data_IF_504599455623
#
_entry.id   IF_504599455623
#
_cell.length_a   1.000
_cell.length_b   1.000
_cell.length_c   1.000
_cell.angle_alpha   90.00
_cell.angle_beta   90.00
_cell.angle_gamma   90.00
#
_symmetry.space_group_name_H-M   'P 1'
#
loop_
_entity.id
_entity.type
_entity.pdbx_description
1 polymer ?
#
# COMPACT_ATOMS: atom_id res chain seq x y z
N UNK A 1 -15.66 -20.75 -5.49
CA UNK A 1 -14.26 -20.54 -4.83
C UNK A 1 -13.48 -19.99 -6.49
N UNK A 2 -13.63 -20.71 -7.44
CA UNK A 2 -12.88 -20.41 -8.82
C UNK A 2 -12.76 -19.42 -9.25
N UNK A 3 -13.93 -18.62 -8.97
CA UNK A 3 -13.97 -17.16 -9.83
C UNK A 3 -12.68 -15.93 -9.04
N UNK A 4 -12.34 -16.86 -7.54
CA UNK A 4 -11.77 -15.74 -7.52
C UNK A 4 -10.02 -16.18 -7.40
N UNK A 5 -9.78 -17.33 -8.09
CA UNK A 5 -8.79 -17.98 -8.38
C UNK A 5 -8.45 -17.25 -9.79
N UNK A 6 -9.41 -17.25 -10.84
CA UNK A 6 -9.29 -16.76 -12.13
C UNK A 6 -8.90 -15.04 -11.74
N UNK A 7 -9.41 -14.50 -11.02
CA UNK A 7 -9.77 -12.95 -10.83
C UNK A 7 -8.46 -12.72 -10.18
N UNK A 8 -7.44 -13.40 -9.72
CA UNK A 8 -6.40 -13.52 -8.59
C UNK A 8 -4.97 -13.68 -9.57
N UNK A 9 -5.05 -14.91 -10.34
CA UNK A 9 -4.30 -15.91 -11.17
C UNK A 9 -3.19 -14.97 -12.14
N UNK A 10 -4.13 -14.24 -13.06
CA UNK A 10 -3.65 -13.18 -13.90
C UNK A 10 -2.48 -12.15 -13.47
N UNK A 11 -2.87 -11.41 -12.11
CA UNK A 11 -2.28 -10.41 -11.68
C UNK A 11 -1.05 -10.95 -10.87
N UNK A 12 -0.92 -12.18 -10.09
CA UNK A 12 0.00 -12.68 -9.16
C UNK A 12 0.58 -13.64 -10.48
N UNK A 13 1.34 -13.05 -11.60
CA UNK A 13 2.32 -13.81 -12.46
C UNK A 13 3.85 -14.15 -11.80
N UNK A 14 3.34 -15.05 -11.19
CA UNK A 14 4.74 -15.90 -10.42
C UNK A 14 5.68 -14.90 -9.80
N UNK A 15 5.79 -13.99 -8.91
CA UNK A 15 7.02 -13.33 -8.29
C UNK A 15 7.44 -14.39 -7.43
N UNK A 16 8.66 -14.61 -7.26
CA UNK A 16 9.49 -15.83 -7.15
C UNK A 16 9.10 -15.47 -5.55
N UNK A 17 8.77 -16.22 -4.42
CA UNK A 17 9.33 -15.99 -3.06
C UNK A 17 10.20 -15.46 -2.30
N UNK A 18 11.44 -15.54 -3.18
CA UNK A 18 12.84 -15.16 -2.74
C UNK A 18 12.62 -13.79 -3.08
N UNK A 19 12.44 -13.38 -4.29
CA UNK A 19 12.06 -11.71 -4.60
C UNK A 19 11.23 -10.74 -3.55
N UNK A 20 9.88 -11.61 -3.01
CA UNK A 20 8.71 -11.24 -1.64
C UNK A 20 9.79 -10.63 -1.02
N UNK A 21 10.62 -11.85 -0.18
CA UNK A 21 11.42 -11.52 0.87
C UNK A 21 12.29 -10.85 0.84
N UNK A 22 13.30 -10.38 -0.27
CA UNK A 22 13.53 -9.50 -0.67
C UNK A 22 13.45 -8.23 -0.88
N UNK A 23 12.32 -8.28 -1.33
CA UNK A 23 11.67 -6.85 -1.18
C UNK A 23 11.33 -6.50 0.08
N UNK A 24 10.76 -7.08 1.28
CA UNK A 24 10.42 -7.22 2.60
C UNK A 24 11.82 -6.75 3.15
N UNK A 25 12.68 -7.15 3.01
CA UNK A 25 14.02 -6.93 3.85
C UNK A 25 14.82 -5.52 3.09
N UNK A 26 14.32 -4.90 2.03
CA UNK A 26 14.90 -3.75 1.56
C UNK A 26 14.05 -2.63 2.15
N UNK A 27 12.60 -3.10 2.03
CA UNK A 27 11.67 -2.37 3.05
C UNK A 27 11.91 -1.80 4.36
N UNK A 28 12.15 -2.66 5.08
CA UNK A 28 12.36 -2.64 6.57
C UNK A 28 14.09 -1.88 6.66
N UNK A 29 14.83 -2.13 6.31
CA UNK A 29 15.84 -1.62 5.88
C UNK A 29 15.88 -0.04 5.81
N UNK A 30 14.82 0.21 4.78
CA UNK A 30 14.34 1.82 4.34
C UNK A 30 13.36 2.40 5.10
N UNK A 31 12.70 1.50 6.36
CA UNK A 31 12.18 1.92 7.38
C UNK A 31 12.79 2.25 8.63
N UNK A 32 13.73 1.44 8.14
CA UNK A 32 14.82 1.65 9.76
C UNK A 32 15.92 2.96 9.08
N UNK A 33 16.17 3.17 8.17
CA UNK A 33 16.98 4.72 7.56
C UNK A 33 15.76 5.64 7.83
N UNK A 34 14.71 5.70 7.38
CA UNK A 34 13.23 6.67 7.56
C UNK A 34 13.67 7.31 9.22
N UNK A 35 13.18 6.33 10.14
CA UNK A 35 13.62 6.76 11.35
C UNK A 35 14.80 7.54 11.43
N UNK A 36 15.98 7.37 11.29
CA UNK A 36 16.99 8.33 11.57
C UNK A 36 16.98 9.32 10.44
N UNK A 37 16.76 9.29 9.44
CA UNK A 37 16.54 10.56 8.96
C UNK A 37 14.68 11.19 8.41
N UNK A 38 14.08 12.32 9.46
CA UNK A 38 13.14 12.72 9.15
C UNK A 38 12.36 12.57 7.68
N UNK A 39 13.45 13.54 6.97
CA UNK A 39 13.12 13.80 5.66
C UNK A 39 12.67 12.41 4.87
N UNK A 40 13.41 11.35 4.76
CA UNK A 40 13.56 10.34 4.32
C UNK A 40 12.18 9.68 5.00
N UNK A 41 11.84 9.19 5.75
CA UNK A 41 10.83 8.97 6.51
C UNK A 41 9.81 9.49 5.72
N UNK A 42 9.49 10.91 5.46
CA UNK A 42 8.42 11.70 5.10
C UNK A 42 8.42 11.52 3.12
N UNK A 43 9.30 11.19 2.83
CA UNK A 43 9.70 11.53 1.37
C UNK A 43 9.07 9.75 1.21
N UNK A 44 9.27 9.03 1.80
CA UNK A 44 8.93 7.56 1.54
C UNK A 44 7.50 7.38 1.56
N UNK A 45 7.31 7.70 3.04
CA UNK A 45 5.95 7.67 3.22
C UNK A 45 5.13 8.37 1.66
N UNK A 46 5.20 9.51 1.70
CA UNK A 46 4.39 9.94 0.63
C UNK A 46 4.38 9.11 -0.87
N UNK A 47 6.06 8.88 -1.15
CA UNK A 47 6.04 8.26 -2.47
C UNK A 47 5.28 7.09 -2.51
N UNK A 48 5.61 5.80 -1.74
CA UNK A 48 4.83 5.10 -1.33
C UNK A 48 3.38 5.21 -1.52
N UNK A 49 2.59 6.27 -0.63
CA UNK A 49 1.41 6.25 -0.68
C UNK A 49 0.97 6.24 -2.21
N UNK A 50 1.57 7.62 -3.25
CA UNK A 50 0.94 8.05 -3.84
C UNK A 50 1.17 6.74 -5.34
N UNK A 51 2.46 6.25 -5.10
CA UNK A 51 2.19 4.98 -5.98
C UNK A 51 1.30 3.91 -5.53
N UNK A 52 0.72 3.32 -4.49
CA UNK A 52 -0.78 2.62 -4.26
C UNK A 52 -1.76 3.41 -4.56
N UNK A 53 -1.90 4.65 -4.32
CA UNK A 53 -3.38 5.49 -4.47
C UNK A 53 -2.97 4.68 -6.24
N UNK A 54 -2.17 5.28 -7.53
CA UNK A 54 -1.81 5.11 -8.85
C UNK A 54 -2.47 3.77 -9.05
N UNK A 55 -1.79 2.79 -8.43
CA UNK A 55 -2.27 1.43 -8.86
C UNK A 55 -3.36 0.85 -8.31
N UNK A 56 -4.18 1.78 -7.53
CA UNK A 56 -5.47 1.07 -7.00
C UNK A 56 -6.21 1.63 -7.51
N UNK A 57 -6.76 2.85 -8.35
CA UNK A 57 -7.22 3.45 -9.61
C UNK A 57 -7.42 2.44 -10.95
N UNK A 58 -5.96 1.78 -10.99
CA UNK A 58 -5.75 1.13 -12.22
C UNK A 58 -6.72 -0.64 -12.06
N UNK A 59 -5.89 -0.90 -10.84
CA UNK A 59 -7.12 -1.85 -10.53
C UNK A 59 -6.80 -2.21 -9.01
N UNK A 60 -8.00 -1.97 -8.42
CA UNK A 60 -8.06 -1.96 -6.61
C UNK A 60 -7.99 -3.03 -6.55
N UNK A 61 -7.78 -4.42 -6.76
CA UNK A 61 -7.60 -5.71 -6.69
C UNK A 61 -5.86 -5.67 -5.98
N UNK A 62 -5.45 -4.84 -6.80
CA UNK A 62 -3.84 -4.81 -6.10
C UNK A 62 -3.62 -3.30 -4.85
N UNK A 63 -4.48 -2.61 -4.94
CA UNK A 63 -4.96 -1.74 -3.52
C UNK A 63 -4.74 -2.61 -2.38
N UNK A 64 -5.98 -3.31 -2.50
CA UNK A 64 -6.11 -4.01 -1.38
C UNK A 64 -5.52 -5.15 -0.98
N UNK A 65 -4.67 -5.93 -2.07
CA UNK A 65 -3.80 -6.85 -2.02
C UNK A 65 -2.37 -6.15 -0.96
N UNK A 66 -2.16 -4.47 -1.51
CA UNK A 66 -0.88 -3.99 -0.90
C UNK A 66 -1.40 -3.92 0.52
N UNK A 67 -2.71 -3.41 0.69
CA UNK A 67 -2.90 -2.82 2.35
C UNK A 67 -2.91 -4.45 2.58
N UNK A 68 -3.53 -5.52 2.70
CA UNK A 68 -3.28 -6.62 3.22
C UNK A 68 -2.33 -7.26 3.63
N UNK A 69 -0.63 -7.07 2.53
CA UNK A 69 0.68 -7.16 2.80
C UNK A 69 0.87 -6.14 3.55
N UNK A 70 0.55 -4.84 3.73
CA UNK A 70 1.30 -3.71 4.62
C UNK A 70 0.77 -4.47 6.31
N UNK A 71 -0.29 -5.08 6.24
CA UNK A 71 -1.29 -5.52 7.65
C UNK A 71 -0.11 -6.71 8.11
N UNK A 72 0.20 -7.75 7.72
CA UNK A 72 1.29 -8.55 7.81
C UNK A 72 2.53 -8.33 8.03
N UNK A 73 3.32 -7.24 7.11
CA UNK A 73 4.70 -6.89 7.77
C UNK A 73 4.45 -6.10 8.74
N UNK A 74 4.08 -5.17 8.75
CA UNK A 74 4.29 -3.87 9.46
C UNK A 74 3.02 -4.00 10.86
N UNK A 75 3.55 -5.06 11.46
CA UNK A 75 2.70 -5.62 12.82
C UNK A 75 2.67 -4.96 13.39
N UNK A 76 4.13 -4.05 13.57
CA UNK A 76 4.22 -3.23 14.42
C UNK A 76 3.58 -1.77 14.68
N UNK A 77 3.35 -1.61 13.40
CA UNK A 77 2.92 -0.32 12.95
C UNK A 77 3.83 0.75 12.82
N UNK A 78 5.10 0.85 12.81
CA UNK A 78 6.10 1.10 13.32
C UNK A 78 7.12 1.60 11.69
N UNK A 79 6.51 1.43 10.45
CA UNK A 79 6.97 1.59 9.38
C UNK A 79 7.31 2.87 8.56
N UNK A 80 6.49 3.64 8.47
CA UNK A 80 6.56 5.17 8.44
C UNK A 80 5.32 6.07 9.12
N UNK A 81 6.26 7.09 10.08
CA UNK A 81 4.57 8.47 10.04
C UNK A 81 4.86 9.34 9.76
N UNK A 82 3.72 10.01 9.58
CA UNK A 82 3.62 11.52 9.22
C UNK A 82 3.53 12.47 10.48
N UNK A 83 4.09 13.24 11.29
CA UNK A 83 3.65 14.24 11.79
C UNK A 83 3.09 15.32 11.81
N UNK A 84 2.08 16.24 11.86
CA UNK A 84 1.57 17.20 11.27
C UNK A 84 0.47 17.57 13.15
N UNK A 85 1.16 18.91 13.50
CA UNK A 85 0.76 19.69 14.62
C UNK A 85 0.04 18.97 15.69
N UNK A 86 1.35 17.98 16.03
CA UNK A 86 1.45 16.72 17.30
C UNK A 86 0.48 15.75 17.12
N UNK A 87 -0.19 15.39 15.74
CA UNK A 87 -0.59 14.26 15.01
C UNK A 87 0.54 13.37 14.49
N UNK A 88 0.44 12.18 14.96
CA UNK A 88 1.46 11.35 14.03
C UNK A 88 0.29 9.94 13.16
N UNK A 89 0.02 10.83 11.64
CA UNK A 89 -0.36 10.22 10.75
C UNK A 89 0.71 8.49 10.48
N UNK A 90 -0.10 7.44 11.08
CA UNK A 90 0.21 6.05 10.66
C UNK A 90 0.37 5.74 9.18
N UNK A 91 1.41 5.21 8.54
CA UNK A 91 1.10 4.77 7.49
C UNK A 91 0.02 3.56 6.70
N UNK A 92 -0.30 2.61 7.84
CA UNK A 92 -1.48 1.70 7.46
C UNK A 92 -2.69 3.11 7.74
N UNK A 93 -2.72 4.15 8.43
CA UNK A 93 -3.74 4.91 8.36
C UNK A 93 -4.30 5.07 7.27
N UNK A 94 -3.04 5.76 6.08
CA UNK A 94 -3.25 6.57 4.89
C UNK A 94 -3.34 5.57 3.98
N UNK A 95 -2.92 4.61 3.89
CA UNK A 95 -2.73 3.51 2.93
C UNK A 95 -4.36 2.80 2.70
N UNK A 96 -5.39 2.79 4.44
CA UNK A 96 -6.68 2.76 4.10
C UNK A 96 -7.38 3.76 3.35
N UNK A 97 -6.93 5.25 4.00
CA UNK A 97 -7.56 6.47 3.62
C UNK A 97 -7.12 6.24 1.52
N UNK A 98 -6.12 6.18 1.42
CA UNK A 98 -6.00 5.56 -0.49
C UNK A 98 -6.69 5.00 -0.91
N UNK A 99 -6.75 3.90 0.01
CA UNK A 99 -7.65 2.79 -0.58
C UNK A 99 -9.47 2.79 -0.85
N UNK A 100 -9.86 3.77 0.37
CA UNK A 100 -10.91 4.36 0.55
C UNK A 100 -11.03 5.42 -0.72
N UNK A 101 -10.16 5.94 -0.81
CA UNK A 101 -10.48 7.19 -1.77
C UNK A 101 -10.51 6.84 -3.54
N UNK A 102 -9.51 5.47 -3.75
CA UNK A 102 -9.72 5.32 -5.11
C UNK A 102 -10.90 4.13 -5.15
N UNK A 103 -11.36 3.32 -4.01
CA UNK A 103 -12.72 2.44 -3.82
C UNK A 103 -13.86 3.80 -4.26
N UNK A 104 -14.28 5.02 -3.96
CA UNK A 104 -15.44 6.11 -4.12
C UNK A 104 -15.06 6.43 -5.79
N UNK A 105 -13.77 6.71 -5.99
CA UNK A 105 -13.88 7.09 -7.65
C UNK A 105 -13.99 6.03 -8.38
N UNK A 106 -13.68 4.50 -7.79
CA UNK A 106 -14.12 3.38 -8.63
C UNK A 106 -15.59 3.54 -8.84
N UNK A 107 -15.79 3.74 -7.51
CA UNK A 107 -17.90 3.35 -7.52
C UNK A 107 -18.71 4.40 -8.04
N UNK A 108 -17.84 5.97 -8.51
CA UNK A 108 -18.48 7.02 -9.23
C UNK A 108 -18.16 6.83 -10.42
N UNK A 109 -17.25 6.50 -10.87
CA UNK A 109 -16.87 6.41 -12.31
C UNK A 109 -18.07 5.06 -12.72
N UNK A 110 -18.62 3.61 -12.13
CA UNK A 110 -18.91 2.53 -12.54
C UNK A 110 -20.86 3.41 -12.60
N UNK A 111 -20.78 4.17 -11.34
CA UNK A 111 -22.67 4.71 -11.82
C UNK A 111 -22.53 5.54 -12.93
N UNK A 112 -21.95 6.03 -13.35
CA UNK A 112 -22.07 6.90 -14.84
C UNK A 112 -22.05 6.58 -15.62
N UNK A 113 -22.51 5.14 -15.54
CA UNK A 113 -22.20 4.06 -16.91
C UNK A 113 -23.57 3.28 -16.61
N UNK A 114 -24.73 4.13 -15.95
CA UNK A 114 -25.64 3.51 -15.96
C UNK A 114 -26.59 4.87 -15.78
#
# INVERSE_FOLDING_TARGET
MDKVKEYFGESFRVIPFWWVVFGIGCFEVLSFAGQQFAELNTASFFVILTLVLIYSLKDLKIGVAVVLVELFVSSKGYLFSWEVAGFDLSFRLALFLVLWAAYLVWIIRERKVH
#
